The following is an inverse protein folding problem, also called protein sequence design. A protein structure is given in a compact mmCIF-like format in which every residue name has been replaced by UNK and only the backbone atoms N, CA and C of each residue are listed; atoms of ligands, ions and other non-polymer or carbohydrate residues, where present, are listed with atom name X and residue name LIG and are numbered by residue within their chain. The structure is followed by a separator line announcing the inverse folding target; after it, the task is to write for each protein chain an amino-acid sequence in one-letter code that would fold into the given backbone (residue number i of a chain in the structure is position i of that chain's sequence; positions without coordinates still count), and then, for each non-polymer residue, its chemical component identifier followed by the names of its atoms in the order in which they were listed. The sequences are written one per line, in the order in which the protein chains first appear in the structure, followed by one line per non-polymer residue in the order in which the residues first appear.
data_IF_261611766003
#
_entry.id   IF_261611766003
#
_cell.length_a   1.000
_cell.length_b   1.000
_cell.length_c   1.000
_cell.angle_alpha   90.00
_cell.angle_beta   90.00
_cell.angle_gamma   90.00
#
_symmetry.space_group_name_H-M   'P 1'
#
loop_
_entity.id
_entity.type
_entity.pdbx_description
1 polymer ?
#
# COMPACT_ATOMS: atom_id res chain seq x y z
N UNK A 1 -8.22 -29.06 -20.55
CA UNK A 1 -7.61 -28.85 -19.12
C UNK A 1 -8.63 -27.76 -18.16
N UNK A 2 -8.74 -28.24 -16.65
CA UNK A 2 -9.10 -27.77 -15.63
C UNK A 2 -8.53 -26.34 -15.52
N UNK A 3 -9.33 -24.96 -16.47
CA UNK A 3 -8.77 -24.00 -16.29
C UNK A 3 -8.60 -23.60 -14.80
N UNK A 4 -7.28 -23.46 -14.11
CA UNK A 4 -7.41 -23.50 -12.63
C UNK A 4 -6.37 -22.05 -13.49
N UNK A 5 -7.03 -20.97 -13.04
CA UNK A 5 -6.79 -18.91 -12.90
C UNK A 5 -6.49 -19.00 -11.41
N UNK A 6 -5.83 -19.68 -10.71
CA UNK A 6 -5.67 -19.66 -8.72
C UNK A 6 -4.45 -19.87 -8.52
N UNK A 7 -4.20 -19.67 -7.52
CA UNK A 7 -2.52 -20.03 -7.19
C UNK A 7 -2.48 -21.52 -6.35
N UNK A 8 -1.45 -22.23 -6.54
CA UNK A 8 -1.58 -23.71 -5.82
C UNK A 8 -0.34 -24.08 -5.01
N UNK A 9 -0.91 -24.22 -3.90
CA UNK A 9 0.74 -25.01 -3.26
C UNK A 9 0.58 -26.05 -3.31
N UNK A 10 1.67 -26.83 -3.45
CA UNK A 10 2.44 -27.83 -3.44
C UNK A 10 3.34 -28.61 -2.10
N UNK A 11 2.69 -29.41 -1.58
CA UNK A 11 3.26 -30.04 -0.30
C UNK A 11 3.19 -31.49 -0.19
N UNK A 12 4.27 -31.86 0.11
CA UNK A 12 4.89 -33.07 0.16
C UNK A 12 5.16 -33.98 1.85
N UNK A 13 4.24 -34.42 2.09
CA UNK A 13 4.53 -35.53 3.47
C UNK A 13 5.41 -36.25 3.66
N UNK A 14 6.55 -36.20 4.53
CA UNK A 14 7.19 -36.78 4.76
C UNK A 14 7.05 -38.28 5.03
N UNK A 15 8.02 -39.43 4.55
CA UNK A 15 7.76 -40.96 4.76
C UNK A 15 8.29 -40.91 6.12
N UNK A 16 7.86 -42.13 6.72
CA UNK A 16 8.58 -42.45 8.20
C UNK A 16 9.46 -43.82 7.64
N UNK A 17 10.45 -43.51 8.14
CA UNK A 17 12.05 -44.32 7.80
C UNK A 17 11.83 -45.87 8.55
N UNK A 18 10.89 -45.70 9.48
CA UNK A 18 10.60 -47.17 9.77
C UNK A 18 9.43 -47.70 9.00
N UNK A 19 8.57 -47.24 7.90
CA UNK A 19 7.58 -47.66 7.61
C UNK A 19 8.05 -47.17 6.22
N UNK A 20 9.36 -47.33 5.37
CA UNK A 20 9.46 -47.36 3.92
C UNK A 20 9.29 -49.10 3.06
N UNK A 21 8.61 -49.45 3.49
CA UNK A 21 8.00 -50.77 2.67
C UNK A 21 7.25 -50.39 1.48
N UNK A 22 7.08 -51.72 0.78
CA UNK A 22 6.52 -51.46 -0.70
C UNK A 22 4.76 -50.89 -0.15
N UNK A 23 4.36 -51.34 1.08
CA UNK A 23 2.86 -51.61 1.26
C UNK A 23 2.54 -49.78 1.80
N UNK A 24 3.59 -49.15 2.58
CA UNK A 24 3.62 -47.68 3.44
C UNK A 24 4.13 -46.90 2.78
N UNK A 25 4.90 -47.21 1.71
CA UNK A 25 5.55 -45.52 1.65
C UNK A 25 4.73 -44.89 1.04
N UNK A 26 5.05 -43.61 0.72
CA UNK A 26 4.29 -42.51 0.14
C UNK A 26 5.00 -42.55 -1.36
N UNK A 27 6.28 -42.23 -1.50
CA UNK A 27 7.40 -41.25 -2.37
C UNK A 27 7.11 -40.42 -2.72
N UNK A 28 6.59 -39.69 -1.64
CA UNK A 28 6.59 -37.94 -1.71
C UNK A 28 7.30 -36.97 -1.79
N UNK A 29 8.53 -37.54 -1.69
CA UNK A 29 9.88 -37.08 -1.98
C UNK A 29 10.06 -36.87 -3.68
N UNK A 30 9.95 -37.93 -4.00
CA UNK A 30 10.01 -37.90 -5.93
C UNK A 30 8.73 -37.49 -6.40
N UNK A 31 7.44 -37.72 -5.53
CA UNK A 31 6.38 -37.21 -6.15
C UNK A 31 6.02 -35.86 -5.98
N UNK A 32 6.47 -34.90 -5.10
CA UNK A 32 6.23 -33.66 -5.94
C UNK A 32 7.57 -32.74 -6.99
N UNK A 33 8.32 -33.80 -6.74
CA UNK A 33 9.35 -33.39 -7.90
C UNK A 33 8.55 -33.71 -8.98
N UNK A 34 7.48 -34.47 -9.15
CA UNK A 34 6.76 -35.08 -10.55
C UNK A 34 5.51 -34.31 -10.48
N UNK A 35 4.97 -33.87 -9.35
CA UNK A 35 4.46 -33.24 -9.73
C UNK A 35 4.47 -31.81 -10.26
N UNK A 36 5.21 -31.25 -9.83
CA UNK A 36 5.81 -29.62 -9.54
C UNK A 36 6.26 -29.92 -11.71
N UNK A 37 7.04 -31.00 -11.96
CA UNK A 37 7.20 -31.11 -13.40
C UNK A 37 5.96 -30.82 -14.33
N UNK A 38 5.21 -31.47 -13.97
CA UNK A 38 3.58 -31.65 -14.82
C UNK A 38 2.84 -30.70 -14.71
N UNK A 39 3.51 -29.57 -13.53
CA UNK A 39 2.31 -28.64 -13.15
C UNK A 39 3.31 -27.43 -14.02
N UNK A 40 4.54 -27.31 -14.11
CA UNK A 40 5.53 -26.45 -15.16
C UNK A 40 5.06 -26.57 -16.57
N UNK A 41 5.42 -27.70 -17.10
CA UNK A 41 4.86 -28.79 -18.27
C UNK A 41 2.87 -28.13 -18.72
N UNK A 42 2.43 -27.80 -17.89
CA UNK A 42 1.12 -27.49 -18.38
C UNK A 42 1.07 -26.02 -18.13
N UNK A 43 1.95 -25.22 -17.57
CA UNK A 43 1.90 -23.76 -17.48
C UNK A 43 1.22 -23.51 -16.65
N UNK A 44 1.33 -24.39 -15.36
CA UNK A 44 0.23 -24.11 -14.29
C UNK A 44 1.45 -22.92 -12.82
N UNK A 45 1.10 -22.26 -12.76
CA UNK A 45 1.98 -21.60 -11.15
C UNK A 45 2.11 -22.04 -10.35
N UNK A 46 2.95 -22.20 -9.44
CA UNK A 46 2.91 -22.51 -8.04
C UNK A 46 3.63 -22.38 -7.29
N UNK A 47 3.11 -22.68 -5.99
CA UNK A 47 4.09 -21.95 -4.82
C UNK A 47 4.81 -23.40 -3.67
N UNK A 48 5.76 -23.13 -3.41
CA UNK A 48 6.23 -24.34 -2.52
C UNK A 48 6.54 -24.03 -1.03
N UNK A 49 6.24 -25.18 -0.27
CA UNK A 49 6.46 -25.51 0.95
C UNK A 49 8.36 -24.88 1.19
N UNK A 50 8.52 -24.70 2.60
CA UNK A 50 9.86 -24.17 2.78
C UNK A 50 11.01 -25.04 2.79
N UNK A 51 10.62 -26.14 3.64
CA UNK A 51 10.83 -27.43 3.14
C UNK A 51 10.30 -28.72 2.00
N UNK A 52 11.34 -29.17 1.64
CA UNK A 52 10.76 -29.79 0.81
C UNK A 52 9.83 -30.91 1.09
N UNK A 53 9.75 -31.69 2.13
CA UNK A 53 9.05 -32.25 2.72
C UNK A 53 8.66 -31.84 4.24
N UNK A 54 7.02 -31.66 4.20
CA UNK A 54 6.67 -30.68 5.60
C UNK A 54 5.90 -31.84 6.16
N UNK A 55 5.72 -31.89 7.38
CA UNK A 55 4.36 -32.59 7.73
C UNK A 55 3.02 -31.88 8.23
N UNK A 56 1.98 -31.58 7.46
CA UNK A 56 0.62 -30.92 8.16
C UNK A 56 0.43 -30.53 9.14
N UNK A 57 0.94 -30.98 10.46
CA UNK A 57 0.62 -30.90 11.65
C UNK A 57 1.81 -29.99 12.36
N UNK A 58 2.81 -28.97 11.31
CA UNK A 58 4.21 -28.62 12.09
C UNK A 58 4.05 -27.21 11.90
N UNK A 59 4.01 -26.61 12.83
CA UNK A 59 4.49 -24.69 13.07
C UNK A 59 4.67 -24.75 11.65
N UNK A 60 5.92 -25.30 11.22
CA UNK A 60 6.37 -24.68 9.77
C UNK A 60 5.40 -24.83 8.70
N UNK A 61 4.58 -26.09 8.53
CA UNK A 61 3.57 -25.62 7.57
C UNK A 61 2.45 -24.99 7.83
N UNK A 62 2.28 -24.87 9.00
CA UNK A 62 1.18 -23.51 9.12
C UNK A 62 1.84 -22.43 8.60
N UNK A 63 3.01 -21.75 9.43
CA UNK A 63 4.02 -20.49 8.41
C UNK A 63 3.44 -20.80 7.36
N UNK A 64 4.01 -22.22 6.16
CA UNK A 64 3.64 -22.18 4.81
C UNK A 64 2.82 -22.06 4.91
N UNK A 65 1.50 -22.25 5.05
CA UNK A 65 0.15 -21.83 4.81
C UNK A 65 -0.82 -20.17 5.07
N UNK A 66 0.38 -19.60 6.24
CA UNK A 66 -0.24 -18.45 6.41
C UNK A 66 0.37 -17.21 5.65
N UNK A 67 1.50 -18.01 4.57
CA UNK A 67 2.04 -17.09 4.19
C UNK A 67 1.70 -17.26 2.45
N UNK A 68 1.21 -18.44 2.42
CA UNK A 68 0.98 -18.62 1.00
C UNK A 68 -1.07 -18.33 0.91
N UNK A 69 -1.29 -18.39 2.04
CA UNK A 69 -2.94 -17.08 2.11
C UNK A 69 -2.41 -15.95 1.58
N UNK A 70 -1.57 -15.66 2.49
CA UNK A 70 -1.32 -13.49 1.76
C UNK A 70 -0.82 -13.55 0.64
N UNK A 71 -0.14 -14.67 -0.66
CA UNK A 71 -0.21 -15.02 -1.53
C UNK A 71 -1.57 -14.90 -2.33
N UNK A 72 -2.27 -15.63 -2.14
CA UNK A 72 -3.99 -15.88 -2.67
C UNK A 72 -4.19 -14.43 -2.57
N UNK A 73 -4.60 -13.74 -0.89
CA UNK A 73 -4.99 -12.34 -0.92
C UNK A 73 -4.23 -11.74 -2.10
N UNK A 74 -3.26 -11.45 -2.51
CA UNK A 74 -2.53 -10.74 -3.43
C UNK A 74 -2.95 -10.80 -4.92
N UNK A 75 -2.90 -12.33 -5.11
CA UNK A 75 -3.20 -12.45 -6.59
C UNK A 75 -4.86 -12.22 -6.87
N UNK A 76 -5.12 -12.56 -5.86
CA UNK A 76 -6.87 -11.97 -5.86
C UNK A 76 -7.24 -10.77 -5.36
N UNK A 77 -6.73 -10.02 -4.75
CA UNK A 77 -6.97 -8.67 -4.40
C UNK A 77 -6.09 -7.58 -5.53
N UNK A 78 -5.52 -8.32 -6.47
CA UNK A 78 -4.83 -7.17 -7.45
C UNK A 78 -5.58 -7.52 -8.63
N UNK A 79 -6.04 -8.60 -9.18
CA UNK A 79 -7.07 -8.61 -10.29
C UNK A 79 -8.00 -7.67 -9.64
N UNK A 80 -8.90 -7.17 -11.13
CA UNK A 80 -9.49 -6.79 -11.09
C UNK A 80 -9.73 -4.74 -10.10
N UNK A 81 -8.75 -4.39 -9.63
CA UNK A 81 -8.60 -3.32 -8.65
C UNK A 81 -9.73 -2.39 -9.75
N UNK A 82 -10.07 -1.88 -8.54
CA UNK A 82 -10.80 -0.33 -9.30
C UNK A 82 -10.23 0.97 -8.46
N UNK A 83 -9.95 1.74 -9.12
CA UNK A 83 -8.73 2.85 -7.95
C UNK A 83 -10.11 4.09 -8.41
N UNK A 84 -10.17 4.84 -7.59
CA UNK A 84 -10.69 6.17 -7.83
C UNK A 84 -9.66 6.84 -7.74
N UNK A 85 -8.93 7.49 -8.65
CA UNK A 85 -8.90 8.67 -9.18
C UNK A 85 -9.36 10.41 -8.58
N UNK A 86 -9.65 10.73 -7.36
CA UNK A 86 -9.30 12.27 -6.83
C UNK A 86 -9.25 13.04 -7.15
N UNK A 87 -9.69 14.01 -8.29
CA UNK A 87 -8.88 15.38 -8.91
C UNK A 87 -7.66 14.84 -9.61
N UNK A 88 -6.85 16.41 -10.10
CA UNK A 88 -6.01 15.89 -11.57
C UNK A 88 -4.57 15.62 -11.09
N UNK A 89 -3.61 14.87 -11.49
CA UNK A 89 -2.34 14.86 -10.54
C UNK A 89 -1.74 16.09 -10.91
N UNK A 90 -1.27 16.55 -9.66
CA UNK A 90 -0.40 18.14 -9.66
C UNK A 90 0.55 18.31 -10.34
N UNK A 91 0.81 19.26 -11.47
CA UNK A 91 1.75 19.43 -12.20
C UNK A 91 2.88 19.02 -11.68
N UNK A 92 3.55 19.56 -10.03
CA UNK A 92 5.08 19.62 -10.13
C UNK A 92 5.17 17.87 -9.60
N UNK A 93 4.20 16.69 -9.63
CA UNK A 93 4.07 15.98 -9.19
C UNK A 93 4.36 14.52 -10.57
N UNK A 94 5.22 15.57 -11.62
CA UNK A 94 5.80 14.53 -12.88
C UNK A 94 6.27 13.43 -12.46
N UNK A 95 6.42 12.61 -11.64
CA UNK A 95 7.23 11.30 -11.20
C UNK A 95 5.92 10.29 -11.58
N UNK A 96 4.68 10.83 -10.66
CA UNK A 96 3.90 9.56 -10.29
C UNK A 96 2.97 9.69 -11.49
N UNK A 97 3.39 9.61 -12.91
CA UNK A 97 2.47 9.61 -13.74
C UNK A 97 1.86 8.16 -14.14
N UNK A 98 1.52 7.66 -14.67
CA UNK A 98 0.71 6.40 -15.16
C UNK A 98 0.30 6.05 -16.13
N UNK A 99 0.26 4.93 -17.21
CA UNK A 99 -0.66 4.56 -17.94
C UNK A 99 -1.83 3.98 -18.14
N UNK A 100 -2.95 4.40 -17.69
CA UNK A 100 -4.21 4.27 -17.66
C UNK A 100 -4.14 2.94 -18.54
N UNK A 101 -4.18 2.69 -19.54
CA UNK A 101 -4.65 1.50 -20.94
C UNK A 101 -3.62 0.51 -20.22
N UNK A 102 -2.25 0.27 -19.58
CA UNK A 102 -1.61 -0.40 -19.42
C UNK A 102 -2.17 -1.04 -17.76
N UNK A 103 -2.58 -0.07 -16.96
CA UNK A 103 -3.34 -0.80 -16.12
C UNK A 103 -4.31 -1.53 -16.33
N UNK A 104 -5.22 -1.00 -16.91
CA UNK A 104 -5.93 -1.81 -18.02
C UNK A 104 -6.35 -3.23 -18.12
N UNK A 105 -5.06 -3.18 -19.10
CA UNK A 105 -4.85 -4.68 -19.96
C UNK A 105 -4.21 -5.13 -18.48
N UNK A 106 -4.14 -5.17 -17.44
CA UNK A 106 -3.61 -5.76 -16.57
C UNK A 106 -5.06 -6.22 -15.31
N UNK A 107 -6.25 -5.73 -15.73
CA UNK A 107 -7.43 -5.43 -14.91
C UNK A 107 -7.64 -4.49 -13.91
N UNK A 108 -6.70 -3.57 -14.01
CA UNK A 108 -6.91 -2.62 -13.16
C UNK A 108 -7.34 -1.34 -13.61
N UNK A 109 -8.48 -0.23 -13.25
CA UNK A 109 -9.25 0.41 -14.03
C UNK A 109 -9.28 1.39 -12.82
N UNK A 110 -9.25 2.65 -13.32
CA UNK A 110 -9.12 3.75 -12.79
C UNK A 110 -10.08 4.53 -13.22
N UNK A 111 -11.23 4.83 -12.28
CA UNK A 111 -12.43 5.81 -11.95
C UNK A 111 -11.97 7.25 -11.49
N UNK A 112 -12.00 8.02 -12.75
CA UNK A 112 -11.90 9.74 -12.52
C UNK A 112 -12.97 10.27 -11.41
N UNK A 113 -12.52 11.41 -10.70
CA UNK A 113 -13.50 12.49 -10.15
C UNK A 113 -13.38 13.99 -10.33
N UNK A 114 -13.29 14.76 -10.59
CA UNK A 114 -13.26 15.86 -11.05
C UNK A 114 -13.55 16.65 -9.41
N UNK A 115 -12.24 17.52 -9.13
CA UNK A 115 -12.48 18.16 -7.46
C UNK A 115 -13.61 19.39 -7.79
N UNK A 116 -14.34 19.91 -8.92
CA UNK A 116 -15.12 20.32 -8.88
C UNK A 116 -16.20 19.98 -8.64
N UNK A 117 -16.72 18.65 -9.18
CA UNK A 117 -17.56 17.43 -8.63
C UNK A 117 -18.00 17.67 -7.04
N UNK A 118 -16.82 17.13 -6.49
CA UNK A 118 -16.56 17.00 -5.13
C UNK A 118 -16.73 18.36 -3.92
N UNK A 119 -16.23 19.19 -4.85
CA UNK A 119 -16.59 20.50 -4.08
C UNK A 119 -18.04 21.18 -4.31
N UNK A 120 -18.98 20.94 -5.22
CA UNK A 120 -19.98 20.80 -5.78
C UNK A 120 -21.03 20.32 -4.57
N UNK A 121 -20.94 18.81 -4.84
CA UNK A 121 -21.30 17.99 -3.91
C UNK A 121 -21.23 18.14 -2.85
N UNK A 122 -20.16 18.56 -1.83
CA UNK A 122 -19.73 18.94 -0.19
C UNK A 122 -21.10 20.78 0.13
N UNK A 123 -20.98 21.63 -1.23
CA UNK A 123 -21.35 22.47 -1.28
C UNK A 123 -22.79 22.10 -0.26
N UNK A 124 -23.31 21.25 -1.41
CA UNK A 124 -24.75 20.95 -0.98
C UNK A 124 -25.46 20.20 -0.14
N UNK A 125 -24.13 19.77 0.66
CA UNK A 125 -24.42 18.83 2.25
C UNK A 125 -25.13 20.26 3.52
N UNK A 126 -26.24 19.80 4.04
CA UNK A 126 -26.15 20.80 5.17
C UNK A 126 -25.51 20.59 6.08
N UNK A 127 -24.86 21.61 7.29
CA UNK A 127 -24.03 21.54 8.49
C UNK A 127 -25.10 20.56 9.11
N UNK A 128 -26.01 20.34 9.34
CA UNK A 128 -26.64 19.56 10.53
C UNK A 128 -27.22 18.51 9.55
N UNK A 129 -26.58 18.07 8.32
CA UNK A 129 -26.79 16.82 7.77
C UNK A 129 -26.42 15.32 8.67
N UNK A 130 -27.19 14.37 8.79
CA UNK A 130 -26.85 13.36 9.81
C UNK A 130 -25.55 12.69 9.15
N UNK A 131 -25.23 12.16 7.79
CA UNK A 131 -24.25 11.36 7.42
C UNK A 131 -22.86 12.40 7.54
N UNK A 132 -22.86 13.97 8.19
CA UNK A 132 -21.48 15.32 8.43
C UNK A 132 -21.89 14.69 9.35
N UNK A 133 -22.61 14.89 10.08
CA UNK A 133 -22.28 15.22 12.29
C UNK A 133 -22.42 13.72 12.37
N UNK A 134 -22.75 12.76 11.54
CA UNK A 134 -21.34 11.48 11.80
C UNK A 134 -20.21 11.17 11.48
N UNK A 135 -20.03 11.81 10.52
CA UNK A 135 -17.95 11.78 9.94
C UNK A 135 -17.74 12.79 11.32
N UNK A 136 -18.32 14.14 11.45
CA UNK A 136 -17.34 14.78 12.21
C UNK A 136 -17.54 14.34 13.44
N UNK A 137 -17.95 13.10 14.24
CA UNK A 137 -17.76 12.18 15.24
C UNK A 137 -16.54 11.52 14.71
N UNK A 138 -16.85 10.76 13.99
CA UNK A 138 -15.55 9.55 14.09
C UNK A 138 -14.15 10.60 13.50
N UNK A 139 -14.15 11.47 12.85
CA UNK A 139 -13.00 12.38 12.47
C UNK A 139 -11.94 13.26 14.31
N UNK A 140 -13.68 13.16 15.00
CA UNK A 140 -12.89 13.36 16.63
C UNK A 140 -12.65 12.32 17.52
N UNK A 141 -12.98 11.39 17.26
CA UNK A 141 -12.55 9.81 17.76
C UNK A 141 -11.29 9.26 17.13
N UNK A 142 -11.39 9.65 15.74
CA UNK A 142 -10.46 9.35 15.38
C UNK A 142 -8.09 9.37 15.65
N UNK A 143 -8.87 10.95 16.21
CA UNK A 143 -6.84 11.49 16.18
C UNK A 143 -7.23 12.49 17.16
N UNK A 144 -6.34 12.78 17.51
CA UNK A 144 -6.74 14.42 18.80
C UNK A 144 -6.58 15.66 17.74
N UNK A 145 -7.88 16.34 17.68
CA UNK A 145 -8.06 17.47 16.64
C UNK A 145 -8.03 18.63 17.97
N UNK A 146 -7.38 18.61 18.87
CA UNK A 146 -7.92 19.22 19.81
C UNK A 146 -6.55 21.50 19.29
N UNK A 147 -7.21 22.00 19.36
CA UNK A 147 -6.78 22.97 18.87
C UNK A 147 -6.90 23.81 17.06
N UNK A 148 -8.06 22.57 16.89
CA UNK A 148 -8.51 22.25 15.29
C UNK A 148 -10.06 23.40 15.63
N UNK A 149 -10.27 24.12 14.49
CA UNK A 149 -11.24 25.23 14.51
C UNK A 149 -12.60 24.46 14.12
N UNK A 150 -13.51 24.14 14.40
CA UNK A 150 -14.66 23.39 14.18
C UNK A 150 -15.29 23.92 12.67
N UNK A 151 -15.25 24.81 11.91
CA UNK A 151 -15.43 25.08 10.76
C UNK A 151 -14.37 23.61 9.93
N UNK A 152 -12.93 23.75 10.26
CA UNK A 152 -12.15 23.13 9.23
C UNK A 152 -12.57 21.28 9.71
N UNK A 153 -12.78 21.01 10.73
CA UNK A 153 -13.57 19.67 11.13
C UNK A 153 -14.29 19.88 9.58
N UNK A 154 -15.84 20.60 10.02
CA UNK A 154 -17.09 20.45 9.43
C UNK A 154 -16.65 20.03 7.79
N UNK A 155 -15.68 20.84 7.25
CA UNK A 155 -15.53 21.59 5.63
C UNK A 155 -15.03 19.89 5.33
N UNK A 156 -13.47 18.71 6.10
CA UNK A 156 -13.36 17.49 6.12
C UNK A 156 -14.45 16.80 6.05
N UNK A 157 -15.44 16.85 7.22
CA UNK A 157 -16.80 16.32 7.17
C UNK A 157 -17.32 15.97 5.99
N UNK A 158 -17.93 16.77 5.67
CA UNK A 158 -18.57 17.05 3.86
C UNK A 158 -17.60 16.31 3.19
N UNK A 159 -16.55 16.42 2.88
CA UNK A 159 -15.37 16.03 2.09
C UNK A 159 -15.40 14.22 1.61
N UNK A 160 -15.42 14.08 3.33
CA UNK A 160 -15.39 12.41 3.80
C UNK A 160 -16.58 12.19 3.28
N UNK A 161 -17.86 12.76 3.39
CA UNK A 161 -19.05 12.04 3.30
C UNK A 161 -19.32 12.11 1.89
N UNK A 162 -19.11 13.10 1.35
CA UNK A 162 -18.68 13.03 -0.59
C UNK A 162 -17.58 11.81 -1.36
N UNK A 163 -16.58 11.56 -0.52
CA UNK A 163 -15.80 10.51 -1.05
C UNK A 163 -16.36 9.15 -0.44
N UNK A 164 -17.00 8.93 0.66
CA UNK A 164 -17.28 7.44 1.06
C UNK A 164 -18.57 6.84 -0.18
N UNK A 165 -19.46 8.53 -0.55
CA UNK A 165 -20.21 8.11 -1.02
C UNK A 165 -19.93 7.76 -2.71
N UNK A 166 -19.23 8.05 -3.50
CA UNK A 166 -18.06 7.85 -4.41
C UNK A 166 -17.60 6.33 -4.45
N UNK A 167 -17.16 6.42 -3.07
CA UNK A 167 -16.26 4.67 -3.43
C UNK A 167 -17.31 3.52 -3.12
N UNK A 168 -18.34 4.07 -2.39
CA UNK A 168 -19.71 3.21 -2.39
C UNK A 168 -20.31 3.05 -3.72
N UNK A 169 -20.50 4.10 -4.69
CA UNK A 169 -20.97 4.20 -5.65
C UNK A 169 -20.41 4.11 -6.59
N UNK A 170 -18.79 3.30 -6.84
CA UNK A 170 -18.18 3.01 -7.87
C UNK A 170 -17.84 1.53 -7.37
N UNK A 171 -17.92 1.12 -6.59
CA UNK A 171 -17.03 -0.37 -5.69
C UNK A 171 -15.80 -0.08 -5.91
N UNK A 172 -15.21 1.20 -5.64
CA UNK A 172 -14.07 1.02 -5.17
C UNK A 172 -13.08 0.31 -4.31
N UNK A 173 -11.91 -0.11 -4.75
CA UNK A 173 -11.11 -0.93 -3.84
C UNK A 173 -10.04 0.05 -3.14
N UNK A 174 -9.44 1.16 -3.46
CA UNK A 174 -8.57 1.93 -3.19
C UNK A 174 -9.09 3.60 -3.62
N UNK A 175 -8.07 4.32 -3.41
CA UNK A 175 -8.23 5.27 -4.25
C UNK A 175 -6.54 6.06 -4.23
N UNK A 176 -6.66 7.58 -5.27
CA UNK A 176 -5.58 8.48 -5.24
C UNK A 176 -6.18 9.97 -5.27
N UNK A 177 -5.86 10.56 -4.09
CA UNK A 177 -6.12 11.78 -4.33
C UNK A 177 -5.59 12.95 -4.39
N UNK A 178 -6.28 13.86 -5.02
CA UNK A 178 -5.42 15.36 -5.18
C UNK A 178 -5.75 16.46 -3.95
N UNK A 179 -4.02 16.05 -3.18
CA UNK A 179 -4.13 16.43 -2.12
C UNK A 179 -3.13 17.81 -2.11
N UNK A 180 -3.24 18.62 -2.88
CA UNK A 180 -2.73 19.90 -3.45
C UNK A 180 -2.98 20.17 -4.68
N UNK A 181 -2.77 21.34 -5.06
CA UNK A 181 -2.94 22.86 -4.34
C UNK A 181 -4.77 23.25 -4.26
N UNK A 182 -5.59 22.46 -4.85
CA UNK A 182 -6.76 23.65 -5.38
C UNK A 182 -7.62 23.16 -4.52
N UNK A 183 -7.63 21.69 -3.27
CA UNK A 183 -8.35 21.54 -2.33
C UNK A 183 -8.10 22.89 -1.04
N UNK A 184 -6.93 23.22 -0.75
CA UNK A 184 -6.61 24.13 -0.11
C UNK A 184 -6.86 25.65 -0.53
N UNK A 185 -6.72 25.61 -1.73
CA UNK A 185 -6.79 27.79 -2.11
C UNK A 185 -8.67 27.48 -2.34
N UNK A 186 -9.52 26.51 -2.78
CA UNK A 186 -10.87 26.57 -3.12
C UNK A 186 -11.52 26.41 -1.90
N UNK A 187 -11.48 25.00 -1.37
CA UNK A 187 -12.20 24.49 -0.34
C UNK A 187 -11.82 24.72 1.06
N UNK A 188 -10.14 24.99 1.20
CA UNK A 188 -9.48 25.54 2.75
C UNK A 188 -9.18 24.39 3.64
N UNK A 189 -9.37 23.02 3.52
CA UNK A 189 -8.76 22.37 3.92
C UNK A 189 -7.79 21.22 3.03
N UNK A 190 -6.94 20.56 3.62
CA UNK A 190 -6.11 19.17 2.91
C UNK A 190 -7.10 17.56 3.50
N UNK A 191 -6.63 17.24 2.83
CA UNK A 191 -7.91 15.67 2.78
C UNK A 191 -7.20 14.39 3.67
N UNK A 192 -6.00 14.78 4.12
CA UNK A 192 -4.61 13.90 4.61
C UNK A 192 -5.79 12.71 6.49
N UNK A 193 -6.54 14.15 7.14
CA UNK A 193 -7.07 12.74 7.96
C UNK A 193 -7.98 11.94 7.62
N UNK A 194 -8.83 12.14 6.32
CA UNK A 194 -9.94 11.22 5.60
C UNK A 194 -9.17 10.02 5.11
N UNK A 195 -7.85 10.37 3.85
CA UNK A 195 -7.18 9.43 3.72
C UNK A 195 -6.25 8.07 4.77
N UNK A 196 -5.74 9.14 5.45
CA UNK A 196 -5.65 8.05 6.89
C UNK A 196 -6.53 7.34 7.77
N UNK A 197 -7.74 8.01 8.08
CA UNK A 197 -8.98 7.26 8.09
C UNK A 197 -9.21 5.96 7.41
N UNK A 198 -9.03 6.34 5.66
CA UNK A 198 -9.09 5.06 5.05
C UNK A 198 -8.35 4.40 5.21
N UNK A 199 -7.38 4.73 5.14
CA UNK A 199 -5.99 3.56 4.96
C UNK A 199 -6.01 2.91 6.02
N UNK A 200 -6.20 3.31 7.50
CA UNK A 200 -6.00 2.70 9.18
C UNK A 200 -7.22 1.66 8.82
N UNK A 201 -8.75 1.69 8.26
CA UNK A 201 -9.81 0.87 8.08
C UNK A 201 -9.96 0.15 6.51
N UNK A 202 -8.17 -0.03 6.10
CA UNK A 202 -8.17 -1.10 5.38
C UNK A 202 -8.66 -0.44 3.82
N UNK A 203 -8.83 0.49 3.34
CA UNK A 203 -8.90 1.13 2.42
C UNK A 203 -7.82 2.06 2.30
N UNK A 204 -6.91 1.50 1.17
CA UNK A 204 -5.67 2.50 0.78
C UNK A 204 -6.08 3.86 0.20
N UNK A 205 -5.40 4.43 0.45
CA UNK A 205 -5.65 5.86 -0.12
C UNK A 205 -4.51 6.31 -0.57
N UNK A 206 -3.55 6.34 -1.37
CA UNK A 206 -2.34 7.71 -2.14
C UNK A 206 -2.69 9.32 -2.30
N UNK A 207 -1.58 9.95 -2.04
CA UNK A 207 -1.97 11.52 -2.02
C UNK A 207 -1.16 11.72 -3.43
N UNK A 208 -1.50 12.91 -3.80
CA UNK A 208 -1.14 13.76 -5.23
C UNK A 208 -1.42 13.11 -6.32
N UNK A 209 -2.78 12.05 -6.24
CA UNK A 209 -3.24 11.28 -7.11
C UNK A 209 -2.40 10.24 -7.76
N UNK A 210 -1.42 9.73 -6.53
CA UNK A 210 -0.06 8.59 -6.72
C UNK A 210 -0.80 7.09 -7.15
N UNK A 211 -1.75 7.10 -8.29
CA UNK A 211 -2.67 5.47 -8.57
C UNK A 211 -1.51 4.04 -8.05
N UNK A 212 -0.54 4.77 -8.85
CA UNK A 212 0.72 3.45 -8.38
C UNK A 212 1.15 3.06 -7.03
N UNK A 213 1.42 4.45 -6.71
CA UNK A 213 1.44 4.30 -5.46
C UNK A 213 0.05 3.68 -4.28
N UNK A 214 -0.80 4.04 -4.76
CA UNK A 214 -2.09 3.61 -4.07
C UNK A 214 -2.21 1.55 -4.39
N UNK A 215 -1.91 1.37 -5.20
CA UNK A 215 -1.40 0.10 -5.70
C UNK A 215 -0.45 -0.81 -4.97
N UNK A 216 0.76 -0.21 -4.38
CA UNK A 216 1.71 -0.41 -3.77
C UNK A 216 1.35 -0.74 -2.30
N UNK A 217 0.34 0.66 -1.85
CA UNK A 217 -0.27 0.22 -0.21
C UNK A 217 -1.80 -1.05 -0.95
N UNK A 218 -2.13 -0.77 -1.26
CA UNK A 218 -3.24 -1.76 -1.23
C UNK A 218 -2.72 -3.58 -1.40
N UNK A 219 -1.12 -3.61 -1.66
CA UNK A 219 -0.42 -5.18 -2.11
C UNK A 219 -0.14 -5.10 -0.73
N UNK A 220 0.58 -4.45 -0.13
CA UNK A 220 1.06 -4.67 0.66
C UNK A 220 -0.09 -4.84 2.09
N UNK A 221 -1.17 -4.10 1.95
CA UNK A 221 -2.43 -4.33 3.14
C UNK A 221 -3.02 -6.02 2.41
N UNK A 222 -2.88 -6.41 1.22
CA UNK A 222 -3.64 -7.69 1.29
C UNK A 222 -2.44 -8.64 1.63
N UNK A 223 -1.94 -8.66 1.51
CA UNK A 223 -0.32 -9.40 2.07
C UNK A 223 -0.58 -9.83 3.68
N UNK A 224 -0.59 -8.47 4.66
CA UNK A 224 -0.13 -8.61 5.42
C UNK A 224 -1.73 -8.40 6.38
N UNK A 225 -2.91 -8.15 5.65
CA UNK A 225 -3.70 -7.87 6.66
C UNK A 225 -3.82 -6.43 7.32
N UNK A 226 -3.41 -5.70 7.44
CA UNK A 226 -2.66 -4.19 8.16
C UNK A 226 -2.98 -3.42 7.27
N UNK A 227 -3.14 -2.17 7.57
CA UNK A 227 -2.91 -1.14 7.18
C UNK A 227 -1.48 -0.86 6.27
N UNK A 228 -1.32 0.25 5.16
CA UNK A 228 -0.26 0.21 4.77
C UNK A 228 0.25 1.71 4.57
N UNK A 229 1.09 2.16 4.27
CA UNK A 229 1.43 3.62 3.90
C UNK A 229 2.01 4.35 2.75
N UNK A 230 1.36 5.41 2.25
CA UNK A 230 2.78 5.93 1.20
C UNK A 230 3.59 6.89 2.00
N UNK A 231 5.14 6.99 1.25
CA UNK A 231 6.14 8.11 1.97
C UNK A 231 6.97 8.27 0.78
N UNK A 232 7.79 9.11 1.12
CA UNK A 232 8.76 9.43 0.09
C UNK A 232 10.21 9.15 1.01
N UNK A 233 10.98 8.32 0.09
CA UNK A 233 12.82 8.52 0.06
C UNK A 233 13.30 9.53 0.29
N UNK A 234 13.41 9.95 1.63
CA UNK A 234 13.41 12.37 1.64
C UNK A 234 14.72 12.40 1.92
N UNK A 235 15.30 12.37 2.93
CA UNK A 235 16.75 12.46 3.52
C UNK A 235 17.57 11.36 3.82
N UNK A 236 19.00 11.51 3.49
CA UNK A 236 19.62 10.80 4.26
C UNK A 236 19.92 11.17 5.94
N UNK A 237 19.90 9.73 6.64
CA UNK A 237 20.00 10.11 7.53
C UNK A 237 21.66 9.97 8.20
N UNK A 238 22.74 10.96 8.55
CA UNK A 238 23.78 11.62 8.54
C UNK A 238 24.39 10.82 7.58
N UNK A 239 25.66 10.03 8.44
CA UNK A 239 26.83 9.47 7.42
C UNK A 239 26.44 7.78 7.55
N UNK A 240 25.04 7.44 7.92
CA UNK A 240 25.08 5.96 7.42
C UNK A 240 24.69 5.54 6.33
N UNK A 241 25.35 5.09 5.64
CA UNK A 241 25.06 4.59 3.87
C UNK A 241 23.64 3.77 3.85
N UNK A 242 23.02 3.24 5.08
CA UNK A 242 21.70 2.46 4.81
C UNK A 242 20.80 2.78 5.75
N UNK A 243 20.75 4.12 6.23
CA UNK A 243 19.68 4.51 6.55
C UNK A 243 19.27 5.86 6.18
N UNK A 244 18.25 6.02 5.99
CA UNK A 244 17.34 7.41 5.19
C UNK A 244 16.59 7.81 5.91
N UNK A 245 15.57 8.84 6.35
CA UNK A 245 14.60 9.49 7.05
C UNK A 245 13.88 9.23 5.70
N UNK A 246 12.43 8.93 6.12
CA UNK A 246 11.29 8.66 5.18
C UNK A 246 9.87 9.62 5.86
N UNK A 247 9.32 10.04 4.98
CA UNK A 247 8.57 11.44 5.33
C UNK A 247 7.03 11.34 4.46
N UNK A 248 6.57 11.92 4.98
CA UNK A 248 5.17 12.40 3.82
C UNK A 248 4.30 13.54 5.02
N UNK A 249 4.10 14.86 3.87
CA UNK A 249 3.49 15.66 4.45
C UNK A 249 2.06 15.48 5.52
N UNK A 250 1.51 14.62 5.68
CA UNK A 250 0.53 13.13 6.37
C UNK A 250 -0.36 13.03 6.46
N UNK A 251 -0.88 12.10 5.02
CA UNK A 251 -2.17 10.78 5.43
C UNK A 251 -1.87 9.60 5.86
N UNK A 252 -0.76 9.52 6.78
CA UNK A 252 0.06 8.33 7.23
C UNK A 252 -1.48 7.62 8.33
N UNK A 253 -1.82 6.07 7.99
CA UNK A 253 -3.05 5.68 8.83
C UNK A 253 -2.32 5.21 10.46
N UNK A 254 -3.64 6.20 11.25
CA UNK A 254 -2.86 6.37 12.64
C UNK A 254 -2.06 4.63 13.67
N UNK A 255 -2.46 3.32 13.05
CA UNK A 255 -1.64 2.47 12.93
C UNK A 255 -0.41 1.91 13.11
N UNK A 256 0.30 3.37 12.34
CA UNK A 256 1.84 3.67 12.17
C UNK A 256 2.17 4.52 13.29
N UNK A 257 1.54 5.58 13.66
CA UNK A 257 2.00 7.07 14.27
C UNK A 257 2.17 6.44 15.74
N UNK A 258 3.17 6.94 16.59
CA UNK A 258 3.15 6.88 17.95
C UNK A 258 2.42 8.47 18.50
N UNK A 259 1.16 8.78 19.17
CA UNK A 259 0.60 9.37 19.89
C UNK A 259 0.75 10.65 18.82
N UNK A 260 -0.85 10.04 17.28
CA UNK A 260 -0.73 11.37 16.27
C UNK A 260 -1.71 12.14 16.57
N UNK A 261 -1.50 13.38 16.33
CA UNK A 261 -2.31 14.42 16.71
C UNK A 261 -2.71 15.11 15.24
N UNK A 262 -3.98 15.90 14.64
CA UNK A 262 -4.00 16.67 13.77
C UNK A 262 -3.72 17.64 13.79
N UNK A 263 -2.90 18.23 12.59
CA UNK A 263 -2.24 19.88 12.49
C UNK A 263 -2.59 20.09 11.51
N UNK A 264 -1.92 21.25 10.95
CA UNK A 264 -2.17 21.96 9.17
C UNK A 264 -0.80 21.73 8.49
N UNK A 265 -0.50 21.59 7.33
CA UNK A 265 0.11 21.08 6.46
C UNK A 265 1.16 22.21 5.90
N UNK A 266 2.46 21.70 6.85
CA UNK A 266 3.63 23.05 6.78
C UNK A 266 4.09 23.62 5.21
N UNK A 267 3.86 22.61 4.68
CA UNK A 267 4.85 22.47 3.48
C UNK A 267 4.02 23.67 2.21
N UNK A 268 2.75 23.22 2.17
CA UNK A 268 1.82 24.07 1.61
C UNK A 268 1.47 25.89 2.20
N UNK A 269 1.23 25.57 3.72
CA UNK A 269 0.91 26.55 4.05
C UNK A 269 2.09 28.09 4.05
N UNK A 270 2.86 27.77 3.71
CA UNK A 270 3.76 29.05 2.87
C UNK A 270 3.22 29.59 1.92
N UNK A 271 2.20 29.10 0.90
CA UNK A 271 1.54 29.14 -0.55
C UNK A 271 0.06 29.78 -0.60
N UNK A 272 -0.84 28.90 0.52
CA UNK A 272 -2.23 29.16 0.59
C UNK A 272 -2.78 29.56 2.06
N UNK A 273 -1.58 30.10 3.56
CA UNK A 273 -2.04 30.49 4.24
C UNK A 273 -2.33 29.12 5.21
N UNK A 274 -1.95 29.45 6.37
CA UNK A 274 -1.99 28.04 7.21
C UNK A 274 -3.67 27.76 7.39
N UNK A 275 -4.77 28.92 7.57
CA UNK A 275 -5.76 28.78 7.74
C UNK A 275 -6.84 27.88 7.10
N UNK A 276 -6.16 27.82 5.37
CA UNK A 276 -6.92 26.91 4.08
C UNK A 276 -6.29 25.16 5.00
N UNK A 277 -5.30 24.83 5.15
CA UNK A 277 -4.47 23.57 5.05
C UNK A 277 -4.65 22.53 6.18
N UNK A 278 -5.44 23.11 7.15
CA UNK A 278 -5.54 21.87 8.09
C UNK A 278 -5.98 20.82 7.99
N UNK A 279 -5.68 19.56 8.58
CA UNK A 279 -6.11 17.92 8.14
C UNK A 279 -5.01 17.19 8.27
N UNK A 280 -3.51 17.54 7.94
CA UNK A 280 -2.72 16.47 8.49
C UNK A 280 -2.37 15.83 9.31
N UNK A 281 -1.92 14.72 9.65
CA UNK A 281 -1.74 13.87 10.84
C UNK A 281 -0.63 13.64 11.25
N UNK A 282 -0.21 14.20 12.10
CA UNK A 282 1.51 14.36 12.20
C UNK A 282 1.64 13.21 13.67
N UNK A 283 2.78 13.01 13.53
CA UNK A 283 3.50 11.96 14.36
C UNK A 283 4.98 11.10 14.01
N UNK A 284 5.21 10.74 14.45
CA UNK A 284 6.68 9.62 14.43
C UNK A 284 5.91 8.15 14.33
N UNK A 285 6.65 7.74 13.05
CA UNK A 285 6.14 6.36 12.79
C UNK A 285 7.12 5.46 13.79
N UNK A 286 6.23 4.59 14.33
CA UNK A 286 6.46 3.43 15.44
C UNK A 286 7.52 2.87 14.66
N UNK A 287 8.54 2.00 15.56
CA UNK A 287 9.61 1.16 15.10
C UNK A 287 8.93 -0.41 15.09
N UNK A 288 9.87 -0.70 14.36
CA UNK A 288 9.52 -2.50 14.00
C UNK A 288 9.89 -2.59 12.37
N UNK A 289 9.32 -3.86 12.14
CA UNK A 289 9.86 -4.34 10.68
C UNK A 289 8.93 -3.30 9.75
N UNK A 290 9.90 -3.36 8.65
CA UNK A 290 9.67 -3.18 7.66
C UNK A 290 9.43 -3.62 5.91
N UNK A 291 8.37 -3.61 5.21
CA UNK A 291 8.20 -3.89 3.74
C UNK A 291 8.22 -3.10 3.55
N UNK A 292 8.57 -2.55 1.74
CA UNK A 292 8.41 -1.39 1.24
C UNK A 292 8.35 -2.38 -0.39
N UNK A 293 7.23 -1.60 -1.10
CA UNK A 293 7.09 -1.72 -2.75
C UNK A 293 6.64 -0.74 -3.36
N UNK A 294 7.00 -0.40 -4.15
CA UNK A 294 6.58 0.22 -5.55
C UNK A 294 6.26 0.37 -6.80
N UNK A 295 4.83 -0.06 -7.30
CA UNK A 295 4.84 0.39 -8.80
C UNK A 295 5.24 0.75 -9.27
N UNK A 296 4.86 0.89 -10.68
CA UNK A 296 5.15 1.88 -12.01
C UNK A 296 5.16 1.23 -13.50
N UNK A 297 4.16 2.10 -13.89
CA UNK A 297 4.33 1.63 -15.26
C UNK A 297 5.33 2.06 -16.46
N UNK A 298 5.70 0.90 -17.29
CA UNK A 298 6.76 0.78 -18.42
C UNK A 298 6.00 1.11 -19.38
N UNK A 299 6.26 2.26 -20.15
CA UNK A 299 5.11 2.53 -21.22
C UNK A 299 5.52 2.23 -22.45
N UNK A 300 7.05 1.93 -22.42
CA UNK A 300 7.70 1.37 -24.03
C UNK A 300 7.70 -0.12 -23.86
N UNK A 301 7.61 -0.93 -22.67
CA UNK A 301 7.38 -2.50 -22.98
C UNK A 301 5.55 -2.45 -22.52
N UNK A 302 4.59 -2.01 -22.42
CA UNK A 302 3.31 -1.98 -22.60
C UNK A 302 2.80 -2.73 -20.65
N UNK A 303 4.21 -2.89 -20.33
CA UNK A 303 4.27 -3.56 -17.88
C UNK A 303 4.04 -3.10 -17.20
N UNK A 304 3.87 -3.37 -15.97
CA UNK A 304 3.87 -3.11 -14.54
C UNK A 304 5.35 -3.82 -14.45
N UNK A 305 6.01 -3.21 -13.57
CA UNK A 305 7.13 -3.22 -13.19
C UNK A 305 7.07 -2.94 -11.57
N UNK A 306 7.84 -3.24 -10.77
CA UNK A 306 7.86 -3.00 -9.62
C UNK A 306 9.27 -3.30 -9.06
N UNK A 307 9.77 -2.47 -7.46
CA UNK A 307 10.55 -3.33 -6.55
C UNK A 307 10.15 -3.32 -5.18
N UNK A 308 10.88 -4.26 -4.54
CA UNK A 308 10.60 -4.39 -2.85
C UNK A 308 11.65 -5.30 -2.47
N UNK A 309 11.59 -4.31 -0.75
CA UNK A 309 12.38 -5.35 -0.12
C UNK A 309 11.79 -4.96 1.29
N UNK A 310 12.70 -5.36 2.49
CA UNK A 310 12.58 -5.54 3.51
C UNK A 310 13.44 -4.43 4.97
N UNK A 311 13.17 -4.63 5.88
CA UNK A 311 14.15 -3.53 6.32
C UNK A 311 13.16 -3.32 7.94
N UNK A 312 13.70 -2.22 8.73
CA UNK A 312 13.43 -1.41 9.80
C UNK A 312 13.00 -0.48 9.99
N UNK A 313 12.27 0.19 10.59
CA UNK A 313 11.70 1.21 11.14
C UNK A 313 12.51 1.31 12.61
N UNK A 314 13.52 2.47 12.52
CA UNK A 314 14.20 2.29 14.28
C UNK A 314 14.30 3.74 14.59
N UNK A 315 14.55 3.46 16.53
CA UNK A 315 14.48 4.34 17.16
C UNK A 315 15.24 5.57 17.69
N UNK A 316 15.93 5.60 16.01
CA UNK A 316 17.07 7.16 16.13
C UNK A 316 16.26 8.35 15.82
N UNK A 317 16.81 9.02 16.74
CA UNK A 317 16.64 10.37 17.07
C UNK A 317 15.87 10.98 15.85
N UNK A 318 14.95 12.13 15.63
CA UNK A 318 14.93 12.94 14.37
C UNK A 318 13.20 13.64 15.25
N UNK A 319 13.73 15.20 15.04
CA UNK A 319 12.58 16.03 15.20
C UNK A 319 12.16 16.68 14.00
N UNK A 320 11.11 16.26 13.18
CA UNK A 320 10.58 17.10 12.45
C UNK A 320 9.02 17.29 12.20
N UNK A 321 8.84 17.62 11.12
CA UNK A 321 7.06 17.63 11.00
C UNK A 321 6.59 16.95 9.88
N UNK A 322 4.83 16.91 10.10
CA UNK A 322 4.69 15.68 9.27
C UNK A 322 4.27 14.09 9.99
N UNK A 323 4.65 13.11 9.20
CA UNK A 323 4.48 11.66 9.06
C UNK A 323 5.94 11.08 8.80
N UNK A 324 6.86 10.82 9.84
CA UNK A 324 8.13 11.03 9.67
C UNK A 324 8.78 9.48 10.85
N UNK A 325 9.25 8.80 9.61
CA UNK A 325 10.60 7.88 10.78
C UNK A 325 12.02 7.62 10.02
N UNK A 326 12.55 6.77 11.00
CA UNK A 326 14.00 6.34 10.29
C UNK A 326 13.94 4.83 9.90
N UNK A 327 14.36 4.49 8.21
CA UNK A 327 14.68 3.34 7.72
C UNK A 327 15.68 2.80 8.05
N UNK A 328 16.44 2.33 8.29
CA UNK A 328 17.67 1.18 7.63
C UNK A 328 16.86 0.22 6.30
N UNK A 329 17.74 -0.01 5.79
CA UNK A 329 17.73 -1.29 4.43
C UNK A 329 18.79 -1.39 4.41
N UNK A 330 19.31 -2.82 4.52
CA UNK A 330 20.76 -3.07 3.97
C UNK A 330 20.78 -2.84 2.80
N UNK A 331 22.01 -2.81 2.80
CA UNK A 331 22.79 -2.39 1.21
C UNK A 331 21.77 -1.01 0.66
N UNK A 332 21.19 -0.13 1.18
CA UNK A 332 20.56 1.13 0.37
C UNK A 332 20.66 1.25 -0.22
N UNK A 333 22.21 1.66 -0.67
CA UNK A 333 23.00 2.55 -1.71
C UNK A 333 22.52 2.09 -3.21
N UNK A 334 22.33 0.45 -3.08
CA UNK A 334 22.30 -0.03 -4.19
C UNK A 334 21.16 -0.24 -4.47
N UNK A 335 20.11 -0.40 -3.61
CA UNK A 335 18.66 0.03 -4.08
C UNK A 335 18.08 1.16 -4.80
N UNK A 336 18.97 2.09 -4.05
CA UNK A 336 18.73 3.41 -4.73
C UNK A 336 19.81 4.09 -5.83
N UNK A 337 20.93 3.22 -6.00
CA UNK A 337 21.38 3.13 -7.62
C UNK A 337 20.36 2.80 -8.64
N UNK A 338 19.46 1.24 -8.44
CA UNK A 338 18.37 0.70 -8.92
C UNK A 338 17.47 1.48 -9.44
N UNK A 339 16.77 2.25 -8.02
CA UNK A 339 16.07 3.34 -8.34
C UNK A 339 15.73 4.18 -9.37
N UNK A 340 17.19 4.90 -9.02
CA UNK A 340 17.39 5.96 -9.97
C UNK A 340 17.81 5.73 -11.56
N UNK A 341 18.55 4.15 -11.65
CA UNK A 341 18.31 4.10 -12.88
C UNK A 341 17.78 3.47 -13.31
N UNK A 342 16.46 2.83 -12.83
CA UNK A 342 15.34 2.65 -13.63
C UNK A 342 14.17 3.53 -13.69
N UNK A 343 14.26 4.60 -12.87
CA UNK A 343 13.75 6.12 -13.30
C UNK A 343 12.36 5.70 -12.14
N UNK A 344 11.85 4.76 -11.35
CA UNK A 344 11.15 4.58 -10.42
C UNK A 344 10.60 5.79 -9.84
N UNK A 345 9.71 5.97 -9.02
CA UNK A 345 8.82 7.57 -8.36
C UNK A 345 9.86 7.33 -7.39
N UNK A 346 9.77 8.65 -6.12
CA UNK A 346 10.38 9.17 -5.27
C UNK A 346 9.15 8.52 -4.23
N UNK A 347 7.92 8.32 -4.08
CA UNK A 347 6.93 7.67 -3.73
C UNK A 347 7.37 6.10 -3.36
N UNK A 348 6.57 5.53 -2.06
CA UNK A 348 7.22 4.25 -1.18
C UNK A 348 6.20 3.34 -1.34
N UNK A 349 5.28 2.64 -0.87
CA UNK A 349 4.54 2.58 -0.18
C UNK A 349 5.36 1.37 1.00
N UNK A 350 4.97 1.30 2.40
CA UNK A 350 5.33 0.38 3.53
C UNK A 350 4.43 -0.02 4.25
N UNK A 351 4.65 -1.11 4.64
CA UNK A 351 4.31 -1.63 5.83
C UNK A 351 5.18 -1.85 7.36
N UNK A 352 4.43 -1.94 8.38
CA UNK A 352 5.12 -2.18 9.53
C UNK A 352 4.89 -4.08 9.96
N UNK A 353 5.37 -4.61 8.92
CA UNK A 353 5.86 -5.99 8.32
C UNK A 353 6.72 -6.41 7.94
N UNK A 354 6.96 -7.75 8.09
CA UNK A 354 8.23 -8.46 7.20
C UNK A 354 7.19 -9.36 5.74
N UNK A 355 7.16 -9.19 4.88
CA UNK A 355 6.25 -9.69 3.94
C UNK A 355 6.31 -9.62 2.67
N UNK A 356 7.89 -8.96 1.98
CA UNK A 356 7.82 -9.14 1.22
C UNK A 356 8.59 -10.36 -0.08
N UNK A 357 8.77 -11.35 0.86
CA UNK A 357 9.00 -12.67 -0.31
C UNK A 357 7.12 -13.31 -0.48
N UNK A 358 5.61 -12.90 -0.04
CA UNK A 358 4.67 -13.45 -0.71
C UNK A 358 4.32 -12.41 -1.65
N UNK A 359 4.71 -10.61 -1.63
CA UNK A 359 4.78 -10.11 -2.58
C UNK A 359 5.43 -10.76 -4.29
N UNK A 360 7.11 -10.92 -3.45
CA UNK A 360 7.58 -10.80 -4.71
C UNK A 360 6.92 -12.22 -5.82
N UNK A 361 6.61 -13.40 -4.95
CA UNK A 361 5.68 -14.30 -5.26
C UNK A 361 4.66 -14.28 -5.79
N UNK A 362 3.78 -13.33 -5.09
CA UNK A 362 2.28 -13.14 -5.88
C UNK A 362 2.74 -12.21 -7.48
N UNK A 363 3.77 -11.47 -7.22
CA UNK A 363 4.05 -10.74 -8.46
C UNK A 363 4.55 -10.66 -9.52
N UNK A 364 5.92 -11.89 -9.42
CA UNK A 364 6.55 -12.85 -10.57
C UNK A 364 5.67 -13.72 -11.07
N UNK A 365 5.06 -14.78 -10.45
CA UNK A 365 4.87 -16.20 -11.06
C UNK A 365 3.50 -16.09 -11.42
N UNK A 366 2.27 -14.81 -9.99
CA UNK A 366 1.22 -15.09 -10.82
C UNK A 366 0.55 -14.28 -11.63
N UNK A 367 1.00 -12.62 -11.19
CA UNK A 367 0.90 -11.62 -11.69
C UNK A 367 1.64 -11.25 -13.07
N UNK A 368 2.94 -11.98 -13.28
CA UNK A 368 3.60 -11.65 -14.29
C UNK A 368 4.25 -9.81 -14.36
N UNK A 369 4.41 -9.41 -13.44
CA UNK A 369 4.83 -7.69 -12.91
C UNK A 369 6.52 -8.21 -13.05
N UNK A 370 7.58 -7.44 -13.37
CA UNK A 370 8.97 -7.54 -13.65
C UNK A 370 9.12 -6.59 -12.18
N UNK A 371 9.98 -7.63 -11.66
CA UNK A 371 10.10 -7.12 -10.14
C UNK A 371 11.08 -7.10 -9.66
N UNK A 372 11.94 -6.28 -9.34
CA UNK A 372 13.34 -6.65 -8.52
C UNK A 372 13.13 -6.45 -7.00
N UNK A 373 13.78 -7.59 -6.38
CA UNK A 373 13.37 -7.83 -5.05
C UNK A 373 14.75 -7.48 -4.47
N UNK A 374 15.12 -6.12 -3.77
CA UNK A 374 16.25 -5.80 -3.23
C UNK A 374 16.28 -6.52 -1.35
N UNK A 375 17.56 -7.30 -1.25
CA UNK A 375 18.06 -8.29 -0.63
C UNK A 375 19.51 -8.27 -0.04
#
# INVERSE_FOLDING_TARGET
MAALDVPVLVQGTPDDPKACDIKNRRDSFCGKMSACNNLRQYGIPFSLTQSHTVHPLTDEFQADLDSFAGVCRVVKGMKHVRVGAIGARPAAFNTVRYSEKILESHGISVETLDLSEVFGRAARLGDADAKVREKIAILRDYVNTEGIIDIHILKMAKLGVVIDEYIEANELDICAVQCWTSMEEYYGVVPCALMSLLSNSLFSSACEVDVTGALGMHALRLATGSPSAILDWNNNYGDDPDKCVVFHCSNIPRHFLENPVMDYQNIIAGSVGKENTFGTIIGRIKTGPLTFTRFSTEDELGSIRAYLGEGEFVNDSLKTFGGYGVAHIPNLQDLLRFICRNGFEHHVAMSLSSCAPILFEAFTQYLGYDTYYHR
#
